data_IF_099041195470
#
_entry.id   IF_099041195470
#
_cell.length_a   1.000
_cell.length_b   1.000
_cell.length_c   1.000
_cell.angle_alpha   90.00
_cell.angle_beta   90.00
_cell.angle_gamma   90.00
#
_symmetry.space_group_name_H-M   'P 1'
#
loop_
_entity.id
_entity.type
_entity.pdbx_description
1 polymer ?
#
# COMPACT_ATOMS: atom_id res chain seq x y z
N UNK A 1 38.66 40.67 19.19
CA UNK A 1 37.89 39.52 19.98
C UNK A 1 36.40 39.53 19.88
N UNK A 2 35.51 40.44 19.36
CA UNK A 2 34.03 40.34 18.72
C UNK A 2 33.62 39.72 17.35
N UNK A 3 34.84 39.55 16.57
CA UNK A 3 34.67 38.60 14.91
C UNK A 3 35.29 36.94 15.90
N UNK A 4 35.73 36.77 16.80
CA UNK A 4 35.98 35.42 17.21
C UNK A 4 34.67 34.69 17.96
N UNK A 5 34.13 35.86 18.48
CA UNK A 5 32.98 35.04 19.43
C UNK A 5 31.60 35.29 18.61
N UNK A 6 31.80 35.59 17.24
CA UNK A 6 30.88 35.83 16.60
C UNK A 6 30.81 34.34 15.31
N UNK A 7 32.35 34.04 15.08
CA UNK A 7 32.54 32.65 14.58
C UNK A 7 31.95 30.88 15.99
N UNK A 8 32.47 31.66 16.81
CA UNK A 8 32.28 30.31 17.43
C UNK A 8 30.70 30.75 18.09
N UNK A 9 29.94 31.57 17.99
CA UNK A 9 28.78 31.41 17.83
C UNK A 9 27.98 30.74 16.57
N UNK A 10 28.25 31.34 15.28
CA UNK A 10 27.89 30.44 13.99
C UNK A 10 28.22 29.15 14.38
N UNK A 11 29.49 28.12 15.01
CA UNK A 11 29.63 26.97 14.58
C UNK A 11 28.92 26.39 15.59
N UNK A 12 28.43 26.71 16.95
CA UNK A 12 27.57 26.14 17.37
C UNK A 12 26.00 26.01 17.01
N UNK A 13 25.76 26.91 16.27
CA UNK A 13 24.44 26.78 15.55
C UNK A 13 24.16 25.52 14.91
N UNK A 14 25.43 25.70 14.04
CA UNK A 14 25.69 24.59 13.27
C UNK A 14 25.82 23.53 13.34
N UNK A 15 26.52 23.01 14.80
CA UNK A 15 26.12 21.89 15.26
C UNK A 15 25.44 21.29 15.95
N UNK A 16 24.22 22.08 16.40
CA UNK A 16 23.10 22.25 16.58
C UNK A 16 22.15 21.40 16.24
N UNK A 17 22.42 21.96 14.85
CA UNK A 17 21.07 21.68 13.59
C UNK A 17 22.38 20.27 12.92
N UNK A 18 23.10 20.05 13.01
CA UNK A 18 23.91 18.86 13.03
C UNK A 18 23.48 17.54 13.43
N UNK A 19 23.36 17.84 15.22
CA UNK A 19 22.34 16.59 15.94
C UNK A 19 21.17 16.49 15.58
N UNK A 20 20.10 17.11 15.26
CA UNK A 20 19.03 16.84 14.91
C UNK A 20 18.43 15.77 13.74
N UNK A 21 19.30 14.86 13.91
CA UNK A 21 19.20 13.63 12.91
C UNK A 21 18.27 12.73 14.09
N UNK A 22 17.46 12.44 14.35
CA UNK A 22 16.59 12.34 15.11
C UNK A 22 16.41 11.00 14.35
N UNK A 23 17.49 9.79 14.42
CA UNK A 23 17.26 8.37 13.80
C UNK A 23 15.60 7.86 14.12
N UNK A 24 15.00 7.58 12.50
CA UNK A 24 13.80 7.45 12.76
C UNK A 24 13.81 6.37 13.45
N UNK A 25 13.01 6.14 14.63
CA UNK A 25 12.76 4.96 15.44
C UNK A 25 12.54 4.12 14.48
N UNK A 26 13.70 2.72 14.00
CA UNK A 26 12.61 1.88 13.15
C UNK A 26 11.51 0.70 14.10
N UNK A 27 10.29 1.64 13.86
CA UNK A 27 8.80 1.48 14.21
C UNK A 27 8.33 -0.08 13.41
N UNK A 28 9.06 -0.90 12.63
CA UNK A 28 8.71 -1.90 11.82
C UNK A 28 9.48 -3.38 12.33
N UNK A 29 8.95 -3.49 13.46
CA UNK A 29 9.58 -4.90 14.53
C UNK A 29 9.18 -6.24 13.97
N UNK A 30 7.85 -6.49 13.27
CA UNK A 30 7.34 -7.36 13.07
C UNK A 30 7.38 -7.88 11.82
N UNK A 31 7.36 -8.53 11.20
CA UNK A 31 7.28 -9.12 9.50
C UNK A 31 6.41 -10.16 9.30
N UNK A 32 5.22 -9.69 8.42
CA UNK A 32 3.77 -10.52 8.27
C UNK A 32 4.03 -11.03 6.84
N UNK A 33 4.76 -12.11 6.52
CA UNK A 33 4.41 -13.06 5.20
C UNK A 33 3.36 -13.79 4.88
N UNK A 34 2.82 -13.27 3.83
CA UNK A 34 2.00 -14.15 3.06
C UNK A 34 2.61 -15.03 1.69
N UNK A 35 2.10 -16.21 1.63
CA UNK A 35 2.89 -16.75 0.71
C UNK A 35 1.97 -17.13 -0.49
N UNK A 36 1.80 -16.79 -1.85
CA UNK A 36 0.92 -16.78 -3.18
C UNK A 36 1.18 -18.33 -3.39
N UNK A 37 1.30 -18.46 -5.02
CA UNK A 37 1.60 -19.85 -5.93
C UNK A 37 3.06 -19.49 -6.06
N UNK A 38 3.42 -18.59 -6.84
CA UNK A 38 4.75 -18.34 -7.30
C UNK A 38 5.12 -16.93 -6.77
N UNK A 39 5.18 -16.27 -5.82
CA UNK A 39 5.72 -15.13 -5.22
C UNK A 39 4.93 -15.02 -3.62
N UNK A 40 6.13 -14.62 -2.40
CA UNK A 40 5.85 -14.20 -1.09
C UNK A 40 5.62 -12.61 -0.63
N UNK A 41 4.72 -12.07 -0.08
CA UNK A 41 4.99 -11.19 -0.11
C UNK A 41 5.21 -10.81 1.53
N UNK A 42 5.89 -9.73 1.74
CA UNK A 42 6.68 -9.68 3.12
C UNK A 42 6.10 -7.87 3.85
N UNK A 43 5.59 -7.78 4.34
CA UNK A 43 5.29 -6.67 5.07
C UNK A 43 5.62 -6.04 6.33
N UNK A 44 6.30 -5.36 6.64
CA UNK A 44 7.20 -5.13 8.14
C UNK A 44 5.94 -3.96 8.43
N UNK A 45 5.67 -4.40 9.94
CA UNK A 45 4.68 -3.30 10.20
C UNK A 45 5.17 -3.11 12.07
N UNK A 46 5.07 -2.59 12.38
CA UNK A 46 4.97 -1.95 14.14
C UNK A 46 4.51 -2.73 14.96
N UNK A 47 3.63 -4.17 14.59
CA UNK A 47 2.55 -4.87 15.31
C UNK A 47 2.37 -5.90 14.27
N UNK A 48 1.88 -7.00 14.36
CA UNK A 48 1.64 -8.62 14.49
C UNK A 48 0.39 -8.32 13.42
N UNK A 49 0.23 -8.65 12.15
CA UNK A 49 -1.34 -8.61 11.52
C UNK A 49 -2.11 -9.42 12.02
N UNK A 50 -3.01 -9.90 12.21
CA UNK A 50 -4.16 -10.69 12.58
C UNK A 50 -5.00 -11.11 11.17
N UNK A 51 -4.38 -11.80 9.96
CA UNK A 51 -5.03 -12.39 8.83
C UNK A 51 -5.97 -13.03 9.34
N UNK A 52 -7.01 -12.69 8.46
CA UNK A 52 -8.56 -13.02 8.12
C UNK A 52 -8.87 -13.33 6.62
N UNK A 53 -8.88 -15.09 6.56
CA UNK A 53 -9.29 -15.15 4.96
C UNK A 53 -10.71 -14.77 4.53
N UNK A 54 -10.92 -14.11 3.22
CA UNK A 54 -11.84 -13.73 2.85
C UNK A 54 -12.55 -14.90 1.85
N UNK A 55 -13.40 -15.40 2.08
CA UNK A 55 -13.46 -16.52 0.82
C UNK A 55 -13.93 -15.94 -0.80
N UNK A 56 -13.67 -16.48 -2.07
CA UNK A 56 -14.05 -16.14 -3.07
C UNK A 56 -15.30 -15.52 -3.05
N UNK A 57 -15.89 -15.91 -2.96
CA UNK A 57 -17.93 -16.11 -2.83
C UNK A 57 -18.50 -14.82 -2.23
N UNK A 58 -17.69 -14.82 -0.98
CA UNK A 58 -17.81 -13.24 -0.55
C UNK A 58 -17.26 -12.09 -0.98
N UNK A 59 -16.40 -11.82 -1.71
CA UNK A 59 -15.36 -11.03 -2.34
C UNK A 59 -16.59 -10.66 -3.62
N UNK A 60 -16.43 -12.22 -4.34
CA UNK A 60 -17.49 -12.06 -5.73
C UNK A 60 -18.83 -11.18 -5.69
N UNK A 61 -19.28 -11.13 -4.11
CA UNK A 61 -21.02 -10.01 -4.66
C UNK A 61 -19.80 -8.53 -4.74
N UNK A 62 -19.11 -8.09 -4.28
CA UNK A 62 -17.99 -7.07 -4.22
C UNK A 62 -17.95 -6.93 -5.36
N UNK A 63 -17.03 -7.50 -6.14
CA UNK A 63 -16.40 -7.81 -7.34
C UNK A 63 -16.17 -9.09 -7.99
N UNK A 64 -17.65 -8.28 -9.21
CA UNK A 64 -17.34 -10.15 -9.96
C UNK A 64 -15.92 -10.47 -10.95
N UNK A 65 -15.03 -9.54 -10.85
CA UNK A 65 -13.47 -9.65 -11.42
C UNK A 65 -12.99 -9.95 -10.32
N UNK A 66 -12.84 -10.51 -9.32
CA UNK A 66 -12.64 -11.27 -7.95
C UNK A 66 -12.55 -12.46 -7.96
N UNK A 67 -13.15 -13.23 -9.38
CA UNK A 67 -13.27 -14.73 -9.23
C UNK A 67 -11.91 -15.40 -8.81
N UNK A 68 -10.63 -14.80 -9.00
CA UNK A 68 -9.28 -15.42 -9.12
C UNK A 68 -8.20 -14.52 -8.06
N UNK A 69 -9.15 -14.00 -6.90
CA UNK A 69 -8.80 -13.24 -5.78
C UNK A 69 -8.65 -13.94 -4.73
N UNK A 70 -7.48 -13.98 -3.99
CA UNK A 70 -7.37 -14.09 -2.60
C UNK A 70 -7.64 -12.74 -1.63
N UNK A 71 -8.52 -12.45 -0.92
CA UNK A 71 -7.95 -11.45 0.01
C UNK A 71 -7.85 -11.51 1.65
N UNK A 72 -6.91 -11.08 2.21
CA UNK A 72 -6.89 -11.01 3.67
C UNK A 72 -6.63 -9.72 4.38
N UNK A 73 -7.72 -9.64 5.40
CA UNK A 73 -8.35 -8.59 6.10
C UNK A 73 -7.25 -8.91 7.31
N UNK A 74 -6.29 -7.70 7.55
CA UNK A 74 -5.66 -7.22 9.15
C UNK A 74 -7.25 -6.83 9.86
N UNK A 75 -7.21 -7.56 10.77
CA UNK A 75 -8.67 -7.07 12.31
C UNK A 75 -7.78 -6.72 13.34
N UNK A 76 -7.03 -6.84 13.46
CA UNK A 76 -5.82 -6.36 15.20
C UNK A 76 -5.76 -4.82 14.96
N UNK A 77 -6.48 -4.65 16.02
CA UNK A 77 -6.90 -3.06 16.70
C UNK A 77 -4.97 -2.88 17.03
N UNK A 78 -4.33 -1.31 16.60
CA UNK A 78 -3.33 -0.83 16.65
C UNK A 78 -3.58 0.26 17.26
N UNK A 79 -2.51 1.04 18.20
CA UNK A 79 -2.05 2.20 17.89
C UNK A 79 -1.96 3.04 17.08
N UNK A 80 -1.72 2.99 16.25
CA UNK A 80 -1.13 3.74 14.85
C UNK A 80 -2.29 4.09 14.12
N UNK A 81 -3.46 4.10 14.23
CA UNK A 81 -4.67 4.88 13.70
C UNK A 81 -4.92 4.15 12.35
N UNK A 82 -4.38 3.17 12.06
CA UNK A 82 -5.02 2.37 10.71
C UNK A 82 -6.07 1.90 11.02
N UNK A 83 -7.03 1.90 10.13
CA UNK A 83 -8.57 1.74 10.61
C UNK A 83 -8.36 0.26 10.18
N UNK A 84 -7.66 -0.57 8.78
CA UNK A 84 -7.76 -1.69 8.32
C UNK A 84 -6.74 -1.97 7.33
N UNK A 85 -6.18 -3.19 7.45
CA UNK A 85 -5.65 -3.06 5.97
C UNK A 85 -5.88 -4.54 5.78
N UNK A 86 -6.28 -4.25 4.41
CA UNK A 86 -6.30 -5.51 3.45
C UNK A 86 -4.98 -5.67 2.51
N UNK A 87 -4.95 -7.17 1.73
CA UNK A 87 -3.94 -7.47 1.41
C UNK A 87 -4.85 -9.07 0.22
N UNK A 88 -4.87 -8.52 -0.94
CA UNK A 88 -5.40 -8.96 -2.11
C UNK A 88 -4.52 -9.52 -3.15
N UNK A 89 -4.84 -10.70 -3.27
CA UNK A 89 -3.98 -11.16 -4.39
C UNK A 89 -4.60 -12.01 -5.42
N UNK A 90 -4.48 -11.53 -7.04
CA UNK A 90 -5.15 -12.01 -8.10
C UNK A 90 -4.15 -12.75 -9.10
N UNK A 91 -4.40 -14.07 -9.42
CA UNK A 91 -3.83 -14.78 -10.02
C UNK A 91 -4.51 -15.19 -11.50
N UNK A 92 -3.16 -15.04 -12.51
CA UNK A 92 -3.56 -15.06 -13.83
C UNK A 92 -3.78 -16.66 -14.07
N UNK A 93 -5.21 -17.26 -14.77
CA UNK A 93 -4.44 -18.62 -15.22
C UNK A 93 -3.84 -18.51 -16.82
N UNK A 94 -2.66 -19.44 -16.40
CA UNK A 94 -1.48 -19.77 -17.41
C UNK A 94 -2.39 -20.38 -18.55
N UNK A 95 -3.51 -21.00 -18.71
CA UNK A 95 -3.87 -21.09 -20.00
C UNK A 95 -4.39 -20.26 -20.96
N UNK A 96 -4.78 -19.18 -20.32
CA UNK A 96 -5.12 -18.30 -21.30
C UNK A 96 -3.89 -17.37 -21.56
N UNK A 97 -2.84 -16.99 -20.60
CA UNK A 97 -1.71 -16.27 -21.46
C UNK A 97 -0.82 -17.01 -22.37
N UNK A 98 -0.47 -18.25 -22.07
CA UNK A 98 0.70 -19.19 -22.61
C UNK A 98 -0.11 -19.23 -24.02
N UNK A 99 -1.35 -18.98 -24.79
CA UNK A 99 -0.86 -19.26 -25.87
C UNK A 99 -1.41 -17.95 -26.82
N UNK A 100 -0.67 -16.68 -26.25
CA UNK A 100 -0.48 -15.57 -26.69
C UNK A 100 0.81 -15.34 -26.67
N UNK A 101 1.55 -14.84 -27.65
CA UNK A 101 2.97 -13.92 -27.67
C UNK A 101 3.41 -13.30 -26.82
N UNK A 102 4.73 -13.09 -26.43
CA UNK A 102 5.11 -12.26 -25.11
C UNK A 102 5.07 -11.29 -25.31
N UNK A 103 4.67 -10.71 -26.21
CA UNK A 103 4.99 -8.66 -26.53
C UNK A 103 2.66 -8.73 -26.56
N UNK A 104 2.46 -9.76 -27.06
CA UNK A 104 0.98 -9.56 -27.01
C UNK A 104 0.23 -9.98 -25.07
N UNK A 105 1.11 -10.73 -24.41
CA UNK A 105 0.94 -10.64 -23.23
C UNK A 105 1.23 -9.81 -21.96
N UNK A 106 2.59 -9.69 -22.59
CA UNK A 106 2.80 -8.16 -22.02
C UNK A 106 1.49 -6.53 -21.96
N UNK A 107 0.79 -6.65 -23.41
CA UNK A 107 -0.02 -5.77 -23.61
C UNK A 107 -1.27 -5.94 -22.83
N UNK A 108 -1.70 -7.16 -22.95
CA UNK A 108 -2.82 -7.50 -22.05
C UNK A 108 -2.95 -7.57 -20.82
N UNK A 109 -1.27 -7.79 -19.78
CA UNK A 109 -1.20 -7.85 -18.47
C UNK A 109 -1.53 -6.12 -18.18
N UNK A 110 -0.60 -5.32 -18.87
CA UNK A 110 -0.48 -4.10 -18.61
C UNK A 110 -1.75 -3.08 -18.86
N UNK A 111 -3.11 -3.31 -19.98
CA UNK A 111 -3.89 -3.29 -19.87
C UNK A 111 -5.09 -3.73 -18.44
N UNK A 112 -4.55 -5.23 -18.36
CA UNK A 112 -5.42 -5.83 -17.04
C UNK A 112 -5.24 -4.78 -15.57
N UNK A 113 -3.70 -5.16 -15.50
CA UNK A 113 -3.60 -3.87 -14.23
C UNK A 113 -4.09 -2.38 -14.38
N UNK A 114 -4.42 -1.74 -15.42
CA UNK A 114 -4.74 -0.05 -15.47
C UNK A 114 -6.56 -0.31 -15.41
N UNK A 115 -6.68 -1.52 -15.90
CA UNK A 115 -8.43 -1.81 -15.39
C UNK A 115 -8.62 -1.49 -13.93
N UNK A 116 -7.53 -2.66 -13.25
CA UNK A 116 -7.74 -2.75 -12.06
C UNK A 116 -7.50 -1.79 -11.04
N UNK A 117 -6.61 -1.11 -11.63
CA UNK A 117 -6.23 0.18 -10.63
C UNK A 117 -7.45 1.38 -11.02
N UNK A 118 -7.95 1.03 -12.10
CA UNK A 118 -9.07 1.89 -12.04
C UNK A 118 -10.53 2.01 -11.51
N UNK A 119 -10.88 0.20 -11.17
CA UNK A 119 -11.77 -0.77 -10.71
C UNK A 119 -11.99 -0.44 -9.23
N UNK A 120 -10.42 -0.06 -8.74
CA UNK A 120 -10.52 -0.02 -7.07
C UNK A 120 -11.14 0.82 -6.45
N UNK A 121 -11.37 1.90 -7.36
CA UNK A 121 -12.06 3.31 -6.86
C UNK A 121 -14.02 2.90 -7.16
N UNK A 122 -14.45 1.92 -8.08
CA UNK A 122 -15.41 2.15 -8.20
C UNK A 122 -16.55 2.08 -6.96
N UNK A 123 -16.21 0.91 -6.35
CA UNK A 123 -17.26 1.10 -4.88
C UNK A 123 -17.35 2.32 -4.14
N UNK A 124 -16.04 3.25 -4.05
CA UNK A 124 -15.85 4.54 -3.38
C UNK A 124 -16.64 5.08 -4.24
N UNK A 125 -16.47 5.29 -4.92
CA UNK A 125 -17.44 6.28 -6.13
C UNK A 125 -18.93 6.07 -6.12
N UNK A 126 -19.26 4.83 -5.89
CA UNK A 126 -20.79 4.23 -6.22
C UNK A 126 -21.72 4.58 -4.10
N UNK A 127 -20.54 4.86 -3.29
CA UNK A 127 -21.46 5.25 -2.23
C UNK A 127 -21.69 6.31 -1.88
N UNK A 128 -23.51 6.20 -1.12
CA UNK A 128 -24.16 7.88 -1.06
C UNK A 128 -23.64 8.72 -0.14
N UNK A 129 -22.83 7.96 0.95
CA UNK A 129 -22.35 8.41 2.19
C UNK A 129 -20.62 8.87 1.76
N UNK A 130 -19.99 9.30 0.72
CA UNK A 130 -19.08 9.63 0.60
C UNK A 130 -18.91 11.00 -0.50
N UNK A 131 -18.07 11.71 -0.35
CA UNK A 131 -17.76 13.12 -0.97
C UNK A 131 -16.38 13.37 -1.30
N UNK A 132 -15.85 14.76 -1.57
CA UNK A 132 -14.72 14.90 -1.51
C UNK A 132 -13.62 14.11 -2.40
N UNK A 133 -14.24 13.34 -3.26
CA UNK A 133 -12.94 12.28 -3.47
C UNK A 133 -12.10 12.89 -4.04
N UNK A 134 -10.77 12.83 -4.19
CA UNK A 134 -9.30 12.94 -4.60
C UNK A 134 -8.20 12.01 -4.94
N UNK A 135 -7.91 11.80 -6.19
CA UNK A 135 -7.21 10.96 -6.52
C UNK A 135 -5.71 10.90 -6.95
N UNK A 136 -4.71 10.88 -6.23
CA UNK A 136 -3.25 10.98 -6.65
C UNK A 136 -3.00 9.18 -6.94
N UNK A 137 -2.01 9.42 -8.28
CA UNK A 137 -1.34 8.35 -8.97
C UNK A 137 0.02 8.05 -8.95
N UNK A 138 0.95 7.34 -9.24
CA UNK A 138 2.73 7.43 -9.51
C UNK A 138 2.85 6.00 -9.56
N UNK A 139 4.05 5.99 -10.20
CA UNK A 139 4.31 4.81 -10.24
C UNK A 139 5.47 3.98 -8.96
N UNK A 140 5.30 2.77 -9.26
CA UNK A 140 5.74 2.40 -7.73
C UNK A 140 7.25 1.27 -8.24
N UNK A 141 8.02 0.78 -7.51
CA UNK A 141 9.29 0.07 -7.47
C UNK A 141 9.17 -0.86 -6.09
N UNK A 142 8.76 -1.96 -5.99
CA UNK A 142 8.98 -3.04 -4.89
C UNK A 142 9.51 -3.92 -5.55
N UNK A 143 10.79 -4.70 -4.69
CA UNK A 143 11.73 -5.18 -4.65
C UNK A 143 12.19 -5.42 -6.15
N UNK A 144 12.32 -4.54 -7.31
CA UNK A 144 12.77 -4.44 -8.58
C UNK A 144 11.66 -4.63 -9.30
N UNK A 145 10.26 -5.28 -9.04
CA UNK A 145 9.28 -5.25 -9.68
C UNK A 145 8.48 -3.88 -10.05
N UNK A 146 7.78 -3.73 -10.94
CA UNK A 146 7.00 -2.35 -11.03
C UNK A 146 5.73 -2.71 -10.45
N UNK A 147 4.94 -1.43 -10.05
CA UNK A 147 4.04 -1.00 -9.33
C UNK A 147 3.31 0.09 -9.34
N UNK A 148 1.56 0.36 -9.09
CA UNK A 148 0.92 1.27 -9.13
C UNK A 148 0.79 1.73 -7.57
N UNK A 149 1.12 2.82 -7.38
CA UNK A 149 0.65 3.24 -5.82
C UNK A 149 -0.33 4.50 -6.10
N UNK A 150 -1.80 4.20 -5.49
CA UNK A 150 -2.67 5.11 -5.37
C UNK A 150 -2.93 6.04 -4.02
N UNK A 151 -3.20 7.07 -4.15
CA UNK A 151 -3.83 7.73 -3.01
C UNK A 151 -5.22 7.94 -3.03
N UNK A 152 -6.16 7.72 -2.58
CA UNK A 152 -7.44 8.12 -2.88
C UNK A 152 -8.32 8.67 -1.16
N UNK A 153 -7.78 10.37 -1.07
CA UNK A 153 -8.67 10.76 0.05
C UNK A 153 -9.93 10.85 -0.56
N UNK A 154 -10.70 11.08 0.71
CA UNK A 154 -12.62 11.54 0.52
C UNK A 154 -13.16 11.91 2.01
N UNK A 155 -14.47 12.75 1.76
CA UNK A 155 -14.87 12.91 3.19
C UNK A 155 -15.64 11.72 3.50
N UNK A 156 -16.04 10.86 4.17
CA UNK A 156 -17.43 10.15 5.02
C UNK A 156 -18.08 11.17 5.66
N UNK A 157 -19.30 11.18 5.10
CA UNK A 157 -20.47 12.06 5.06
C UNK A 157 -21.06 11.72 6.54
N UNK A 158 -21.36 10.79 7.00
CA UNK A 158 -21.52 9.82 7.99
C UNK A 158 -21.29 10.58 9.18
N UNK A 159 -19.49 10.37 8.94
CA UNK A 159 -18.52 10.75 10.48
C UNK A 159 -18.27 11.93 10.35
N UNK A 160 -18.67 12.46 9.37
CA UNK A 160 -17.86 13.65 9.20
C UNK A 160 -16.39 14.02 9.23
N UNK A 161 -15.55 12.63 8.45
CA UNK A 161 -14.23 12.44 9.08
C UNK A 161 -13.37 12.45 7.60
N UNK A 162 -12.58 13.21 7.29
CA UNK A 162 -11.26 12.90 6.19
C UNK A 162 -10.50 11.93 6.41
N UNK A 163 -10.89 10.37 5.29
CA UNK A 163 -9.94 9.64 5.35
C UNK A 163 -9.16 9.30 4.07
N UNK A 164 -8.10 8.47 3.96
CA UNK A 164 -7.24 7.85 2.76
C UNK A 164 -7.37 6.74 2.79
N UNK A 165 -7.86 5.99 1.58
CA UNK A 165 -6.72 4.39 0.96
C UNK A 165 -6.12 5.05 0.19
N UNK A 166 -5.18 4.30 0.74
CA UNK A 166 -3.78 4.08 0.40
C UNK A 166 -3.58 2.72 -0.22
N UNK A 167 -3.81 2.71 -1.37
CA UNK A 167 -3.17 1.01 -2.41
C UNK A 167 -1.90 1.24 -3.02
N UNK A 168 -0.81 -0.32 -2.83
CA UNK A 168 0.07 -0.60 -3.64
C UNK A 168 -0.36 -1.72 -4.04
N UNK A 169 -0.11 -1.53 -5.59
CA UNK A 169 -0.28 -2.82 -6.57
C UNK A 169 1.16 -3.27 -6.92
N UNK A 170 1.09 -4.56 -6.47
CA UNK A 170 2.90 -5.05 -7.10
C UNK A 170 2.19 -5.86 -8.47
N UNK A 171 3.29 -5.27 -9.70
CA UNK A 171 2.67 -6.00 -10.86
C UNK A 171 4.13 -7.49 -11.06
N UNK A 172 3.05 -8.03 -11.54
CA UNK A 172 3.42 -9.97 -12.16
C UNK A 172 3.27 -10.45 -12.69
N UNK A 173 3.67 -11.34 -13.80
CA UNK A 173 3.24 -12.18 -14.81
C UNK A 173 2.15 -12.98 -14.45
N UNK A 174 2.53 -13.97 -13.52
CA UNK A 174 1.67 -14.56 -13.36
C UNK A 174 0.55 -14.22 -11.75
N UNK A 175 0.61 -14.10 -10.83
CA UNK A 175 0.11 -13.12 -10.04
C UNK A 175 0.24 -11.43 -9.48
N UNK A 176 -0.28 -11.10 -8.92
CA UNK A 176 -0.23 -9.50 -8.33
C UNK A 176 -0.61 -9.51 -7.40
N UNK A 177 -0.37 -8.64 -5.90
CA UNK A 177 -0.32 -8.45 -5.17
C UNK A 177 -1.02 -7.08 -5.12
N UNK A 178 -2.39 -6.40 -4.44
CA UNK A 178 -3.05 -5.10 -3.96
C UNK A 178 -3.10 -4.91 -2.17
N UNK A 179 -1.63 -4.14 -1.95
CA UNK A 179 -1.87 -3.77 -0.12
C UNK A 179 -2.85 -2.62 -0.29
N UNK A 180 -3.85 -2.90 0.96
CA UNK A 180 -4.97 -1.09 0.62
C UNK A 180 -4.42 -1.20 2.44
N UNK A 181 -4.34 -0.11 2.80
CA UNK A 181 -4.90 0.96 4.11
C UNK A 181 -5.55 1.90 3.95
N UNK A 182 -6.87 2.05 5.12
CA UNK A 182 -7.51 2.87 5.22
C UNK A 182 -6.66 3.66 7.02
N UNK A 183 -6.81 4.93 6.42
CA UNK A 183 -6.80 6.01 8.16
C UNK A 183 -7.40 7.40 7.64
N UNK A 184 -7.61 7.86 9.36
CA UNK A 184 -8.01 9.17 8.84
C UNK A 184 -6.36 10.66 8.59
N UNK A 185 -7.23 11.34 7.73
CA UNK A 185 -5.98 12.23 6.75
C UNK A 185 -5.58 13.06 7.76
N UNK A 186 -5.81 13.48 8.20
CA UNK A 186 -5.59 14.08 9.35
C UNK A 186 -4.52 13.62 10.80
N UNK A 187 -4.28 12.22 10.39
CA UNK A 187 -3.71 11.81 11.53
C UNK A 187 -2.21 11.14 11.38
N UNK A 188 -1.44 11.85 11.18
CA UNK A 188 -0.23 11.94 11.14
C UNK A 188 1.00 10.95 11.32
N UNK A 189 0.30 10.51 12.86
CA UNK A 189 0.95 9.24 13.14
C UNK A 189 0.72 7.99 12.34
N UNK A 190 -0.70 7.55 11.67
CA UNK A 190 -1.28 6.80 10.66
C UNK A 190 -0.36 6.98 9.22
N UNK A 191 -0.47 8.12 8.83
CA UNK A 191 0.12 8.38 7.56
C UNK A 191 1.71 8.20 7.73
N UNK A 192 2.33 8.44 8.69
CA UNK A 192 3.80 8.21 9.18
C UNK A 192 4.16 6.95 8.91
N UNK A 193 3.23 5.66 9.91
CA UNK A 193 3.50 4.39 9.91
C UNK A 193 2.68 4.05 8.75
N UNK A 194 2.07 3.92 7.62
CA UNK A 194 1.77 4.00 6.96
C UNK A 194 2.83 3.60 5.46
N UNK A 195 3.59 4.67 5.03
CA UNK A 195 4.39 5.32 4.65
C UNK A 195 5.20 4.76 4.58
N UNK A 196 6.18 4.13 6.18
CA UNK A 196 6.85 3.24 6.64
C UNK A 196 6.81 1.79 6.11
N UNK A 197 5.72 1.60 6.52
CA UNK A 197 5.13 -0.07 5.65
C UNK A 197 5.44 -0.42 4.29
N UNK A 198 4.88 1.04 3.28
CA UNK A 198 4.98 0.94 2.17
C UNK A 198 6.21 0.82 1.48
N UNK A 199 6.82 1.57 2.17
CA UNK A 199 8.60 1.93 1.49
C UNK A 199 9.14 0.03 2.05
N UNK A 200 8.95 -0.84 3.16
CA UNK A 200 9.06 -1.70 3.58
C UNK A 200 8.63 -2.71 3.34
N UNK A 201 7.64 -2.73 2.04
CA UNK A 201 7.41 -4.12 1.57
C UNK A 201 8.19 -4.96 0.80
N UNK A 202 7.92 -6.17 0.55
CA UNK A 202 9.03 -6.82 -0.07
C UNK A 202 8.35 -7.80 -0.75
N UNK A 203 8.67 -8.11 -2.23
CA UNK A 203 8.13 -8.90 -2.93
C UNK A 203 9.45 -10.15 -3.13
N UNK A 204 9.37 -11.88 -3.28
CA UNK A 204 10.05 -12.51 -3.54
C UNK A 204 9.60 -13.46 -4.72
N UNK A 205 10.25 -13.94 -5.44
CA UNK A 205 9.76 -15.21 -6.31
C UNK A 205 10.44 -16.25 -5.26
N UNK A 206 9.51 -17.16 -5.66
CA UNK A 206 9.61 -18.85 -4.97
C UNK A 206 10.32 -19.58 -6.33
N UNK A 207 11.28 -20.01 -5.22
CA UNK A 207 11.71 -21.05 -6.36
C UNK A 207 11.73 -22.79 -6.40
#
# INVERSE_FOLDING_TARGET
>A
MKRIILMLLMLSVYLVCLGCGSKAENILTQHNRVDGDVTSIEIAAPYEYTWKYVPMNELAEIDPVAAQCDSRLDTSKNDYGIKFTQLTRVRFDDNTLNILDSNTQKAVLNNYYEMYASSLLIPLKSMNNVSNIKTERKDAIVSGKSGIEIYCSFTDMQKNIDEVFHYLIIKNEKEFWTLITCYSKNDTKAKNCVNQIYKNVKIKDKK
#
